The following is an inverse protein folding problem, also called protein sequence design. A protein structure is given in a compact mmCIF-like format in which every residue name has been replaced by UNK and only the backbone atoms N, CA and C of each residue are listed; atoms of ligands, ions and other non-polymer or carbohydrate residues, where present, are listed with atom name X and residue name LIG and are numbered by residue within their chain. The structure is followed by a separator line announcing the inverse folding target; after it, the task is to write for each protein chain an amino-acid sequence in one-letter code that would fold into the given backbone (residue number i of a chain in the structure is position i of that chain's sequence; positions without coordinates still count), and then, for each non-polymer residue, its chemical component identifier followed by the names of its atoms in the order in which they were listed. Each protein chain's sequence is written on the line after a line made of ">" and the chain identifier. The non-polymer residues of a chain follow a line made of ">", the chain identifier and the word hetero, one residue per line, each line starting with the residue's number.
data_IF_662358980459
#
_entry.id   IF_662358980459
#
_cell.length_a   1.000
_cell.length_b   1.000
_cell.length_c   1.000
_cell.angle_alpha   90.00
_cell.angle_beta   90.00
_cell.angle_gamma   90.00
#
_symmetry.space_group_name_H-M   'P 1'
#
loop_
_entity.id
_entity.type
_entity.pdbx_description
1 polymer ?
#
# COMPACT_ATOMS: atom_id res chain seq x y z
N UNK A 1 -16.26 7.87 8.66
CA UNK A 1 -16.09 7.25 7.38
C UNK A 1 -14.57 8.36 6.64
N UNK A 2 -13.59 7.92 6.93
CA UNK A 2 -12.57 8.61 6.54
C UNK A 2 -12.13 8.67 5.18
N UNK A 3 -12.08 9.56 3.58
CA UNK A 3 -11.83 9.20 2.20
C UNK A 3 -10.70 8.29 2.28
N UNK A 4 -11.21 6.98 2.04
CA UNK A 4 -10.42 6.32 0.81
C UNK A 4 -10.02 6.58 -0.01
N UNK A 5 -8.79 7.09 -0.08
CA UNK A 5 -8.32 7.55 -1.39
C UNK A 5 -8.04 6.13 -2.06
N UNK A 6 -8.62 6.17 -3.28
CA UNK A 6 -8.45 5.15 -4.50
C UNK A 6 -7.56 5.81 -5.07
N UNK A 7 -6.65 5.02 -5.49
CA UNK A 7 -5.85 5.91 -6.63
C UNK A 7 -5.64 4.06 -7.56
N UNK A 8 -6.52 4.23 -8.54
CA UNK A 8 -6.14 3.71 -9.33
C UNK A 8 -5.61 3.44 -10.42
N UNK A 9 -3.89 2.64 -10.08
CA UNK A 9 -2.49 2.36 -10.68
C UNK A 9 -2.85 1.09 -11.40
N UNK A 10 -3.07 1.12 -12.50
CA UNK A 10 -2.82 -0.17 -13.67
C UNK A 10 -1.67 -0.06 -14.66
N UNK A 11 -1.12 -1.57 -14.91
CA UNK A 11 0.48 -1.30 -15.60
C UNK A 11 0.37 -2.76 -16.20
N UNK A 12 0.88 -2.59 -17.60
CA UNK A 12 1.28 -3.80 -18.38
C UNK A 12 2.78 -4.19 -17.91
N UNK A 13 2.93 -5.95 -17.83
CA UNK A 13 3.88 -6.65 -17.82
C UNK A 13 3.72 -7.74 -18.86
N UNK A 14 4.23 -7.62 -20.28
CA UNK A 14 4.43 -8.12 -21.60
C UNK A 14 2.48 -8.78 -21.62
N UNK A 15 2.18 -9.82 -21.69
CA UNK A 15 1.03 -9.93 -21.79
C UNK A 15 0.20 -10.63 -20.46
N UNK A 16 0.75 -9.79 -19.47
CA UNK A 16 -0.08 -9.69 -17.83
C UNK A 16 -0.50 -8.16 -17.48
N UNK A 17 -1.91 -7.94 -17.28
CA UNK A 17 -2.44 -6.89 -16.56
C UNK A 17 -2.28 -6.70 -15.28
N UNK A 18 -1.81 -5.76 -14.67
CA UNK A 18 -1.58 -5.43 -13.07
C UNK A 18 -2.43 -4.37 -12.88
N UNK A 19 -3.24 -4.58 -11.86
CA UNK A 19 -4.25 -3.13 -10.93
C UNK A 19 -3.95 -3.43 -9.24
N UNK A 20 -3.54 -2.34 -9.31
CA UNK A 20 -3.42 -1.93 -7.37
C UNK A 20 -4.42 -1.42 -7.12
N UNK A 21 -5.03 -2.22 -5.83
CA UNK A 21 -6.34 -2.48 -5.40
C UNK A 21 -5.34 -1.74 -3.59
N UNK A 22 -5.90 -0.99 -3.90
CA UNK A 22 -5.83 -0.05 -2.27
C UNK A 22 -6.75 -0.21 -1.33
N UNK A 23 -6.33 -0.87 0.04
CA UNK A 23 -6.90 -0.83 1.39
C UNK A 23 -6.98 0.18 2.17
N UNK A 24 -5.50 0.55 2.79
CA UNK A 24 -5.73 1.76 3.26
C UNK A 24 -4.15 2.66 2.63
N UNK A 25 -4.12 4.24 2.39
CA UNK A 25 -2.62 4.92 2.63
C UNK A 25 -3.01 5.75 4.26
N UNK A 26 -1.95 5.63 4.88
CA UNK A 26 -1.67 5.88 6.21
C UNK A 26 -0.80 6.23 6.92
N UNK A 27 -0.41 7.18 7.77
CA UNK A 27 1.09 7.63 8.23
C UNK A 27 0.85 7.13 9.69
N UNK A 28 2.58 6.56 10.34
CA UNK A 28 2.86 6.06 11.16
C UNK A 28 3.89 6.62 11.70
N UNK A 29 4.22 6.29 13.08
CA UNK A 29 5.67 7.18 13.75
C UNK A 29 6.64 6.18 13.67
N UNK A 30 7.93 7.26 12.73
CA UNK A 30 9.06 6.14 12.39
C UNK A 30 10.13 6.25 13.00
N UNK A 31 9.80 5.92 14.56
CA UNK A 31 10.62 6.40 15.44
C UNK A 31 11.96 4.87 15.51
N UNK A 32 11.43 3.83 15.16
CA UNK A 32 12.31 2.56 14.77
C UNK A 32 12.91 2.81 13.56
N UNK A 33 12.85 3.76 12.78
CA UNK A 33 13.45 4.00 11.84
C UNK A 33 14.78 5.04 11.46
N UNK A 34 14.35 5.72 12.49
CA UNK A 34 15.20 6.79 12.74
C UNK A 34 16.90 6.89 12.44
N UNK A 35 17.67 5.62 12.10
CA UNK A 35 18.69 5.62 11.65
C UNK A 35 19.03 5.78 10.13
N UNK A 36 17.91 5.00 9.63
CA UNK A 36 17.41 5.22 8.15
C UNK A 36 16.91 6.25 7.48
N UNK A 37 17.26 7.04 8.35
CA UNK A 37 16.47 8.39 7.83
C UNK A 37 16.57 9.32 6.41
N UNK A 38 18.26 9.21 6.48
CA UNK A 38 19.15 9.68 4.85
C UNK A 38 18.85 8.97 3.92
N UNK A 39 18.19 8.01 3.96
CA UNK A 39 17.54 7.02 2.92
C UNK A 39 16.43 7.01 2.51
N UNK A 40 15.96 7.43 3.50
CA UNK A 40 13.80 7.31 3.61
C UNK A 40 13.35 8.76 3.62
N UNK A 41 14.10 9.95 4.28
CA UNK A 41 13.19 11.37 3.61
C UNK A 41 13.90 11.49 2.12
N UNK A 42 12.69 12.30 1.65
CA UNK A 42 11.40 12.74 2.33
C UNK A 42 10.76 11.56 1.26
N UNK A 43 10.82 10.78 0.98
CA UNK A 43 10.00 10.09 -0.04
C UNK A 43 9.13 8.97 0.75
N UNK A 44 9.79 8.00 2.01
CA UNK A 44 9.37 7.31 2.71
C UNK A 44 8.57 7.61 3.94
N UNK A 45 9.90 8.78 4.56
CA UNK A 45 9.18 9.42 5.37
C UNK A 45 9.27 10.94 5.58
N UNK A 46 8.01 11.50 5.68
CA UNK A 46 7.58 12.85 5.33
C UNK A 46 8.63 13.70 6.69
N UNK A 47 8.12 15.44 6.40
CA UNK A 47 9.04 16.55 7.21
C UNK A 47 9.02 16.09 8.94
N UNK A 48 7.53 15.50 9.51
CA UNK A 48 7.05 15.10 10.45
C UNK A 48 7.40 14.34 11.00
N UNK A 49 8.26 12.99 10.55
CA UNK A 49 8.94 11.77 11.10
C UNK A 49 8.05 10.63 10.90
N UNK A 50 6.67 10.94 9.95
CA UNK A 50 5.87 10.04 9.55
C UNK A 50 6.32 8.40 8.44
N UNK A 51 6.16 7.86 9.18
CA UNK A 51 6.70 6.65 7.29
C UNK A 51 5.34 6.60 6.84
N UNK A 52 5.22 7.16 5.32
CA UNK A 52 4.26 6.60 4.43
C UNK A 52 3.81 5.11 4.22
N UNK A 53 2.61 4.85 4.50
CA UNK A 53 2.43 3.51 4.16
C UNK A 53 1.13 3.76 3.22
N UNK A 54 1.28 2.42 2.52
CA UNK A 54 0.26 1.98 1.87
C UNK A 54 0.11 0.04 1.69
N UNK A 55 -0.73 0.05 2.06
CA UNK A 55 -1.86 -1.50 2.29
C UNK A 55 -2.55 -1.25 1.22
N UNK A 56 -2.37 -2.36 -0.08
CA UNK A 56 -2.59 -2.99 -1.54
C UNK A 56 -2.39 -4.50 -1.36
N UNK A 57 -3.27 -5.00 -2.35
CA UNK A 57 -3.45 -6.20 -3.03
C UNK A 57 -3.45 -5.79 -4.54
N UNK A 58 -2.78 -7.30 -5.51
CA UNK A 58 -2.75 -6.55 -6.76
C UNK A 58 -3.56 -8.17 -7.19
N UNK A 59 -4.32 -7.51 -8.36
CA UNK A 59 -5.12 -8.09 -9.66
C UNK A 59 -4.45 -8.02 -10.62
N UNK A 60 -3.64 -9.70 -10.87
CA UNK A 60 -3.25 -10.25 -12.10
C UNK A 60 -4.05 -10.75 -13.02
N UNK A 61 -4.48 -10.24 -13.95
CA UNK A 61 -4.54 -10.89 -15.52
C UNK A 61 -3.67 -11.37 -16.21
N UNK A 62 -3.76 -12.94 -16.64
CA UNK A 62 -2.95 -13.70 -17.42
C UNK A 62 -3.16 -15.22 -17.62
N UNK A 63 -3.14 -15.18 -18.51
CA UNK A 63 -3.15 -16.68 -19.18
C UNK A 63 -4.66 -16.70 -19.37
N UNK A 64 -5.65 -16.44 -19.06
CA UNK A 64 -7.30 -16.35 -19.03
C UNK A 64 -7.45 -16.22 -17.28
N UNK A 65 -6.30 -16.14 -16.33
CA UNK A 65 -6.91 -16.25 -15.13
C UNK A 65 -6.99 -14.66 -14.38
N UNK A 66 -8.13 -14.71 -13.44
CA UNK A 66 -7.84 -13.66 -12.38
C UNK A 66 -6.85 -14.41 -11.10
N UNK A 67 -6.20 -13.44 -10.67
CA UNK A 67 -4.93 -13.88 -9.78
C UNK A 67 -4.84 -13.14 -8.94
N UNK A 68 -4.85 -12.79 -7.38
CA UNK A 68 -4.78 -11.73 -6.56
C UNK A 68 -3.64 -12.22 -6.01
N UNK A 69 -2.72 -11.39 -5.49
CA UNK A 69 -1.71 -11.38 -4.75
C UNK A 69 -1.87 -10.05 -3.36
N UNK A 70 -1.62 -10.95 -1.88
CA UNK A 70 -2.51 -10.81 -0.81
C UNK A 70 -3.55 -10.23 -0.48
N UNK A 71 -4.56 -10.23 0.39
CA UNK A 71 -5.60 -10.29 0.44
C UNK A 71 -5.76 -9.10 1.53
N UNK A 72 -4.68 -8.32 2.09
CA UNK A 72 -4.62 -7.03 2.72
C UNK A 72 -5.29 -7.79 4.54
N UNK A 73 -5.46 -6.79 4.92
CA UNK A 73 -6.58 -7.22 6.54
C UNK A 73 -7.35 -7.72 6.24
N UNK A 74 -8.49 -6.97 5.32
CA UNK A 74 -9.64 -7.27 5.00
C UNK A 74 -10.70 -6.51 5.93
N UNK A 75 -11.99 -6.50 5.23
CA UNK A 75 -13.23 -5.39 5.79
C UNK A 75 -13.42 -6.10 7.33
N UNK A 76 -14.04 -4.85 8.22
CA UNK A 76 -14.87 -5.85 9.70
C UNK A 76 -14.22 -6.66 10.76
N UNK A 77 -12.64 -5.89 10.52
CA UNK A 77 -12.02 -6.56 11.87
C UNK A 77 -11.75 -5.79 12.47
N UNK A 78 -11.65 -6.17 13.78
CA UNK A 78 -10.60 -5.10 14.91
C UNK A 78 -9.72 -5.64 14.70
N UNK A 79 -8.78 -4.53 14.01
CA UNK A 79 -7.20 -4.66 13.46
C UNK A 79 -6.75 -4.06 14.85
N UNK A 80 -5.59 -4.61 15.60
CA UNK A 80 -4.75 -3.61 16.43
C UNK A 80 -4.08 -2.66 15.94
N UNK A 81 -3.98 -1.53 14.73
CA UNK A 81 -3.53 -0.59 13.74
C UNK A 81 -4.23 0.46 14.18
N UNK A 82 -4.96 0.02 14.90
CA UNK A 82 -6.13 1.66 15.34
C UNK A 82 -6.35 1.17 17.06
#
# INVERSE_FOLDING_TARGET
>A
MGKRYYEELSWQIGVASITRLVEVVLKSPAETLAHYASWLKSNFIDANDQLLISIHAFLIRSGGLNIIVDTCSGNGKKLPLF
#
